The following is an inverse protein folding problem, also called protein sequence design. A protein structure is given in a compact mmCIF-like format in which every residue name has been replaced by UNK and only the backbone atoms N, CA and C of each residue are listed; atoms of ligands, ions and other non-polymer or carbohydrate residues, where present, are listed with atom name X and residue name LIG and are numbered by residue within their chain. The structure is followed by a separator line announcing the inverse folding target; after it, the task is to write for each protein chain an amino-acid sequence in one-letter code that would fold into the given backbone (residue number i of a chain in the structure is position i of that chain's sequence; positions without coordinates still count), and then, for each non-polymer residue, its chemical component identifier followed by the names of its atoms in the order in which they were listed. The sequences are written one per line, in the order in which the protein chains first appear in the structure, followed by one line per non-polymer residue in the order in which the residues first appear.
data_IF_864923693518
#
_entry.id   IF_864923693518
#
_cell.length_a   1.000
_cell.length_b   1.000
_cell.length_c   1.000
_cell.angle_alpha   90.00
_cell.angle_beta   90.00
_cell.angle_gamma   90.00
#
_symmetry.space_group_name_H-M   'P 1'
#
loop_
_entity.id
_entity.type
_entity.pdbx_description
1 polymer ?
#
# COMPACT_ATOMS: atom_id res chain seq x y z
N UNK A 1 18.53 -5.15 -15.43
CA UNK A 1 17.00 -5.02 -14.62
C UNK A 1 16.86 -4.74 -13.47
N UNK A 2 16.70 -4.10 -12.38
CA UNK A 2 16.24 -4.24 -11.27
C UNK A 2 14.59 -5.09 -10.95
N UNK A 3 14.70 -6.11 -10.35
CA UNK A 3 13.17 -6.80 -9.59
C UNK A 3 13.46 -6.71 -8.17
N UNK A 4 12.36 -6.34 -7.48
CA UNK A 4 12.35 -6.12 -5.85
C UNK A 4 10.69 -6.34 -5.68
N UNK A 5 11.09 -6.49 -4.24
CA UNK A 5 9.62 -6.58 -3.54
C UNK A 5 10.12 -5.79 -2.38
N UNK A 6 8.88 -4.66 -2.17
CA UNK A 6 8.72 -4.45 -0.46
C UNK A 6 7.63 -4.82 -0.12
N UNK A 7 7.80 -4.69 1.36
CA UNK A 7 6.57 -5.52 2.25
C UNK A 7 6.93 -5.00 3.13
N UNK A 8 5.41 -3.97 3.55
CA UNK A 8 5.57 -2.99 5.36
C UNK A 8 4.10 -3.63 5.70
N UNK A 9 4.09 -3.85 7.18
CA UNK A 9 2.84 -4.36 8.06
C UNK A 9 2.60 -2.85 8.98
N UNK A 10 1.75 -3.37 9.56
CA UNK A 10 0.86 -2.18 10.73
C UNK A 10 -0.19 -2.84 11.12
N UNK A 11 0.53 -3.38 12.37
CA UNK A 11 -0.77 -3.88 13.28
C UNK A 11 -1.75 -2.98 14.07
N UNK A 12 -2.92 -2.53 14.06
CA UNK A 12 -4.02 -1.92 14.68
C UNK A 12 -4.50 -3.07 15.88
N UNK A 13 -4.44 -2.28 16.87
CA UNK A 13 -5.50 -3.05 18.17
C UNK A 13 -6.59 -2.66 18.12
N UNK A 14 -7.48 -3.47 18.90
CA UNK A 14 -8.73 -3.51 18.84
C UNK A 14 -8.78 -2.11 19.64
N UNK A 15 -10.10 -1.61 19.52
CA UNK A 15 -10.23 -0.17 20.20
C UNK A 15 -11.51 -0.07 20.33
N UNK A 16 -11.96 -0.56 21.49
CA UNK A 16 -13.39 -1.02 22.26
C UNK A 16 -14.55 -1.78 21.01
N UNK A 17 -15.28 -1.16 20.70
CA UNK A 17 -16.51 -1.47 19.77
C UNK A 17 -16.02 -0.67 18.42
N UNK A 18 -15.47 0.62 18.41
CA UNK A 18 -15.12 1.71 17.12
C UNK A 18 -13.97 0.48 16.19
N UNK A 19 -12.97 -0.06 16.34
CA UNK A 19 -12.25 -0.55 15.57
C UNK A 19 -11.99 -2.25 15.79
N UNK A 20 -11.89 -3.06 15.35
CA UNK A 20 -11.71 -4.40 15.67
C UNK A 20 -9.68 -4.62 14.93
N UNK A 21 -9.32 -5.34 15.48
CA UNK A 21 -7.87 -6.02 15.64
C UNK A 21 -7.83 -5.80 14.45
N UNK A 22 -6.66 -5.22 13.66
CA UNK A 22 -6.44 -6.30 12.26
C UNK A 22 -5.08 -5.65 11.81
N UNK A 23 -4.64 -6.10 10.77
CA UNK A 23 -3.09 -5.85 9.82
C UNK A 23 -3.18 -5.33 8.64
N UNK A 24 -2.89 -4.38 8.55
CA UNK A 24 -2.64 -3.51 7.08
C UNK A 24 -1.09 -3.92 6.37
N UNK A 25 -1.31 -4.02 5.48
CA UNK A 25 0.22 -4.85 4.62
C UNK A 25 -0.15 -4.01 3.15
N UNK A 26 1.08 -2.96 2.97
CA UNK A 26 1.51 -2.52 1.66
C UNK A 26 2.68 -3.23 1.25
N UNK A 27 2.63 -3.57 -0.05
CA UNK A 27 3.27 -3.80 -0.79
C UNK A 27 3.32 -3.34 -2.56
N UNK A 28 5.01 -3.40 -2.66
CA UNK A 28 5.54 -2.51 -3.70
C UNK A 28 6.34 -3.72 -4.46
N UNK A 29 6.01 -4.40 -5.70
CA UNK A 29 6.05 -5.08 -6.58
C UNK A 29 7.08 -4.34 -7.95
N UNK A 30 8.48 -3.96 -7.54
CA UNK A 30 8.98 -3.48 -9.28
C UNK A 30 9.60 -4.37 -10.04
N UNK A 31 8.87 -4.20 -11.25
CA UNK A 31 9.36 -5.36 -12.02
C UNK A 31 9.27 -4.65 -13.37
N UNK A 32 10.46 -4.47 -14.45
CA UNK A 32 10.33 -3.98 -15.91
C UNK A 32 9.89 -2.32 -16.26
N UNK A 33 10.17 -1.58 -15.16
CA UNK A 33 9.74 0.00 -15.34
C UNK A 33 8.52 0.39 -15.02
N UNK A 34 7.85 -0.85 -13.72
CA UNK A 34 6.29 -0.97 -13.54
C UNK A 34 6.37 -1.61 -12.32
N UNK A 35 5.99 -0.56 -11.40
CA UNK A 35 5.22 -0.90 -9.83
C UNK A 35 3.89 -1.27 -10.14
N UNK A 36 3.85 -2.15 -9.34
CA UNK A 36 2.34 -2.90 -8.79
C UNK A 36 2.56 -2.62 -7.34
N UNK A 37 1.53 -1.88 -7.14
CA UNK A 37 0.98 -1.85 -5.39
C UNK A 37 0.04 -2.58 -5.09
N UNK A 38 0.47 -3.15 -4.18
CA UNK A 38 -0.69 -4.31 -3.16
C UNK A 38 -1.54 -3.58 -1.78
N UNK A 39 -2.16 -3.30 -1.38
CA UNK A 39 -2.57 -3.31 -0.12
C UNK A 39 -3.84 -4.67 0.15
N UNK A 40 -2.96 -5.04 1.43
CA UNK A 40 -4.29 -5.96 2.14
C UNK A 40 -4.37 -5.60 3.75
N UNK A 41 -5.74 -5.69 4.02
CA UNK A 41 -6.12 -5.88 5.46
C UNK A 41 -6.59 -7.20 5.74
N UNK A 42 -6.02 -7.82 6.71
CA UNK A 42 -6.32 -8.32 7.43
C UNK A 42 -7.30 -8.52 8.70
N UNK A 43 -8.23 -9.39 9.12
CA UNK A 43 -9.45 -8.91 10.10
C UNK A 43 -9.26 -10.64 10.86
N UNK A 44 -9.91 -10.40 11.92
CA UNK A 44 -10.62 -12.19 12.69
C UNK A 44 -11.77 -12.38 11.76
N UNK A 45 -12.26 -11.31 10.72
CA UNK A 45 -13.61 -11.74 10.12
C UNK A 45 -12.79 -12.41 8.58
N UNK A 46 -11.70 -12.16 8.12
CA UNK A 46 -11.02 -12.26 6.87
C UNK A 46 -10.23 -11.47 6.73
N UNK A 47 -9.83 -11.32 5.36
CA UNK A 47 -8.80 -10.75 4.60
C UNK A 47 -9.83 -9.68 3.05
N UNK A 48 -9.05 -8.46 3.19
CA UNK A 48 -9.15 -7.93 1.66
C UNK A 48 -8.17 -7.45 1.16
N UNK A 49 -7.86 -7.83 -0.38
CA UNK A 49 -6.88 -7.55 -1.20
C UNK A 49 -7.11 -6.35 -2.09
N UNK A 50 -6.17 -6.10 -2.47
CA UNK A 50 -6.75 -4.17 -3.65
C UNK A 50 -4.88 -3.85 -4.76
N UNK A 51 -5.08 -4.20 -5.70
CA UNK A 51 -3.97 -3.75 -6.65
C UNK A 51 -4.35 -2.60 -7.04
N UNK A 52 -3.29 -1.69 -7.57
CA UNK A 52 -2.67 -1.23 -8.65
C UNK A 52 -1.76 -1.04 -9.39
N UNK A 53 -1.38 -0.95 -10.25
CA UNK A 53 -0.32 -0.65 -11.28
C UNK A 53 0.06 0.81 -11.86
N UNK A 54 1.34 1.16 -11.57
CA UNK A 54 1.89 2.40 -12.00
C UNK A 54 2.71 2.13 -13.07
N UNK A 55 2.79 2.84 -14.01
CA UNK A 55 3.57 3.09 -15.41
C UNK A 55 4.21 4.41 -15.24
N UNK A 56 5.40 4.41 -15.87
CA UNK A 56 6.59 5.81 -16.23
C UNK A 56 6.98 6.60 -15.00
N UNK A 57 6.95 5.72 -13.70
CA UNK A 57 7.80 6.22 -12.81
C UNK A 57 9.31 5.84 -12.61
N UNK A 58 10.36 5.97 -11.96
CA UNK A 58 11.24 5.68 -11.28
C UNK A 58 11.18 4.36 -10.38
N UNK A 59 12.42 3.43 -10.16
CA UNK A 59 11.84 2.86 -9.04
C UNK A 59 12.03 3.45 -7.78
N UNK A 60 12.90 4.88 -7.50
CA UNK A 60 12.79 5.45 -6.45
C UNK A 60 11.89 6.28 -6.21
N UNK A 61 11.19 6.48 -6.97
CA UNK A 61 9.39 7.15 -6.70
C UNK A 61 8.72 6.07 -6.76
N UNK A 62 8.26 5.00 -6.88
CA UNK A 62 7.58 3.99 -6.38
C UNK A 62 7.73 3.44 -5.18
N UNK A 63 8.89 3.78 -4.92
CA UNK A 63 10.15 3.01 -3.58
C UNK A 63 9.11 4.60 -2.23
N UNK A 64 9.34 5.38 -3.12
CA UNK A 64 8.82 6.67 -2.15
C UNK A 64 7.44 6.61 -1.86
N UNK A 65 6.40 6.16 -2.70
CA UNK A 65 5.19 5.93 -2.46
C UNK A 65 4.66 5.05 -2.06
N UNK A 66 5.42 4.07 -1.93
CA UNK A 66 4.77 2.57 -0.69
C UNK A 66 5.59 2.62 0.49
N UNK A 67 6.59 3.59 1.29
CA UNK A 67 6.69 4.49 2.56
C UNK A 67 5.48 5.20 2.70
N UNK A 68 5.41 6.22 1.67
CA UNK A 68 4.22 7.63 1.82
C UNK A 68 3.34 6.56 2.56
N UNK A 69 2.44 5.46 2.14
CA UNK A 69 1.26 5.08 2.16
C UNK A 69 1.24 4.20 3.80
N UNK A 70 2.64 3.38 3.47
CA UNK A 70 2.97 3.48 5.26
C UNK A 70 3.29 3.96 6.09
N UNK A 71 3.82 4.84 6.01
CA UNK A 71 3.99 5.98 7.60
C UNK A 71 2.90 6.64 7.76
N UNK A 72 1.92 7.22 6.49
CA UNK A 72 0.70 7.45 6.84
C UNK A 72 -0.31 6.62 7.42
N UNK A 73 -0.07 5.39 7.34
CA UNK A 73 -0.84 4.26 7.58
C UNK A 73 -1.86 4.70 6.88
N UNK A 74 -2.16 4.87 5.72
CA UNK A 74 -3.36 5.42 4.53
C UNK A 74 -4.20 3.76 4.74
N UNK A 75 -5.59 4.00 5.11
CA UNK A 75 -6.45 2.88 5.34
C UNK A 75 -6.86 2.43 3.43
N UNK A 76 -7.34 1.17 4.38
CA UNK A 76 -7.71 0.30 2.62
C UNK A 76 -9.02 1.12 1.39
N UNK A 77 -9.96 2.00 2.65
CA UNK A 77 -11.11 2.44 1.81
C UNK A 77 -10.56 3.45 0.86
N UNK A 78 -9.77 4.47 0.52
CA UNK A 78 -9.35 5.72 -0.32
C UNK A 78 -7.58 5.47 -0.61
N UNK A 79 -7.20 4.50 -0.63
CA UNK A 79 -5.78 4.15 -0.70
C UNK A 79 -5.73 4.64 -2.46
N UNK A 80 -6.23 4.07 -3.00
CA UNK A 80 -6.03 4.36 -4.91
C UNK A 80 -6.30 5.89 -4.96
N UNK A 81 -7.75 6.19 -4.58
CA UNK A 81 -6.96 7.67 -4.52
C UNK A 81 -6.04 8.92 -4.25
N UNK A 82 -5.80 8.41 -3.17
CA UNK A 82 -4.51 8.80 -2.15
C UNK A 82 -3.23 8.52 -3.28
N UNK A 83 -3.00 7.39 -3.52
CA UNK A 83 -2.47 6.95 -4.51
C UNK A 83 -2.12 7.32 -6.11
N UNK A 84 -3.73 8.12 -6.81
CA UNK A 84 -3.45 8.99 -7.91
C UNK A 84 -3.76 10.10 -7.65
N UNK A 85 -3.36 10.81 -6.69
CA UNK A 85 -3.45 12.54 -5.89
C UNK A 85 -2.00 12.30 -5.56
N UNK A 86 -1.46 11.76 -5.25
CA UNK A 86 0.31 11.47 -5.10
C UNK A 86 1.15 11.55 -7.03
N UNK A 87 0.57 10.59 -7.92
CA UNK A 87 1.14 10.87 -8.98
C UNK A 87 0.44 12.14 -9.54
N UNK A 88 -0.41 12.38 -9.38
CA UNK A 88 -0.83 13.85 -10.28
C UNK A 88 0.09 14.94 -9.39
N UNK A 89 0.72 14.38 -8.35
CA UNK A 89 2.06 15.84 -8.14
C UNK A 89 3.40 15.42 -8.34
N UNK A 90 3.36 14.24 -8.65
CA UNK A 90 5.13 13.92 -9.71
C UNK A 90 5.23 14.34 -11.15
#
# INVERSE_FOLDING_TARGET
MECYEIVLERAFSQLGRIQQASVLQYKLYWHDGKGEFQLCRRTAAGSRQEQAQVQHLSSGQCRDLVYYLYENAVPMENWQDILHDLLAAI
#
